data_IF_292695920800
#
_entry.id   IF_292695920800
#
_cell.length_a   1.000
_cell.length_b   1.000
_cell.length_c   1.000
_cell.angle_alpha   90.00
_cell.angle_beta   90.00
_cell.angle_gamma   90.00
#
_symmetry.space_group_name_H-M   'P 1'
#
loop_
_entity.id
_entity.type
_entity.pdbx_description
1 polymer ?
#
# COMPACT_ATOMS: atom_id res chain seq x y z
N UNK A 1 -36.20 -40.93 -45.10
CA UNK A 1 -36.41 -40.70 -43.71
C UNK A 1 -34.24 -40.79 -43.51
N UNK A 2 -33.85 -41.96 -44.19
CA UNK A 2 -32.13 -41.95 -43.83
C UNK A 2 -31.44 -40.38 -44.25
N UNK A 3 -31.67 -39.86 -45.27
CA UNK A 3 -30.74 -39.04 -45.30
C UNK A 3 -30.79 -37.62 -44.59
N UNK A 4 -31.89 -37.47 -44.00
CA UNK A 4 -31.90 -36.12 -43.16
C UNK A 4 -31.29 -36.51 -41.76
N UNK A 5 -31.08 -37.42 -41.53
CA UNK A 5 -30.28 -38.36 -39.98
C UNK A 5 -29.15 -37.79 -40.35
N UNK A 6 -28.45 -38.42 -41.40
CA UNK A 6 -27.05 -38.61 -41.94
C UNK A 6 -26.75 -36.56 -41.71
N UNK A 7 -27.26 -36.27 -42.32
CA UNK A 7 -27.46 -34.46 -42.34
C UNK A 7 -27.21 -34.06 -40.79
N UNK A 8 -27.98 -34.68 -39.65
CA UNK A 8 -28.29 -34.11 -38.70
C UNK A 8 -26.71 -34.25 -37.77
N UNK A 9 -26.22 -35.85 -38.13
CA UNK A 9 -25.25 -35.89 -37.28
C UNK A 9 -24.23 -35.23 -37.97
N UNK A 10 -24.48 -35.22 -39.50
CA UNK A 10 -23.17 -34.32 -40.20
C UNK A 10 -22.87 -32.98 -39.05
N UNK A 11 -24.19 -32.10 -39.18
CA UNK A 11 -24.11 -30.54 -38.01
C UNK A 11 -24.03 -30.75 -36.63
N UNK A 12 -24.46 -31.87 -36.21
CA UNK A 12 -23.65 -31.83 -34.96
C UNK A 12 -22.25 -32.40 -34.54
N UNK A 13 -21.42 -33.14 -35.49
CA UNK A 13 -20.23 -33.18 -35.94
C UNK A 13 -19.48 -32.07 -36.08
N UNK A 14 -20.08 -31.23 -36.99
CA UNK A 14 -18.79 -29.90 -37.30
C UNK A 14 -18.94 -29.25 -36.21
N UNK A 15 -20.36 -28.71 -35.38
CA UNK A 15 -20.49 -27.63 -34.25
C UNK A 15 -19.44 -28.32 -33.39
N UNK A 16 -19.07 -29.74 -32.67
CA UNK A 16 -18.84 -30.01 -31.86
C UNK A 16 -16.97 -29.91 -32.16
N UNK A 17 -16.86 -30.34 -33.30
CA UNK A 17 -15.38 -30.02 -33.90
C UNK A 17 -15.44 -28.38 -33.44
N UNK A 18 -16.19 -27.34 -34.06
CA UNK A 18 -15.85 -26.13 -33.46
C UNK A 18 -15.80 -25.57 -32.47
N UNK A 19 -16.68 -26.27 -31.50
CA UNK A 19 -16.49 -25.61 -30.08
C UNK A 19 -15.52 -26.50 -29.43
N UNK A 20 -15.19 -27.35 -30.00
CA UNK A 20 -13.66 -27.78 -29.55
C UNK A 20 -12.63 -27.61 -29.89
N UNK A 21 -12.54 -27.35 -31.11
CA UNK A 21 -11.59 -26.10 -31.47
C UNK A 21 -11.35 -24.98 -31.04
N UNK A 22 -12.18 -23.95 -30.41
CA UNK A 22 -12.65 -22.78 -29.61
C UNK A 22 -12.39 -22.92 -28.30
N UNK A 23 -12.52 -24.03 -27.76
CA UNK A 23 -12.04 -24.38 -26.34
C UNK A 23 -10.67 -24.54 -26.26
N UNK A 24 -9.65 -25.27 -27.52
CA UNK A 24 -8.72 -25.37 -27.43
C UNK A 24 -7.62 -24.20 -27.93
N UNK A 25 -8.16 -23.38 -28.74
CA UNK A 25 -7.84 -22.19 -29.14
C UNK A 25 -8.07 -21.41 -27.91
N UNK A 26 -8.85 -21.02 -27.09
CA UNK A 26 -9.27 -20.83 -25.80
C UNK A 26 -8.23 -20.65 -24.66
N UNK A 27 -7.85 -21.78 -24.75
CA UNK A 27 -6.98 -22.69 -23.92
C UNK A 27 -5.51 -22.74 -24.06
N UNK A 28 -5.21 -22.23 -25.44
CA UNK A 28 -3.81 -22.00 -26.58
C UNK A 28 -3.33 -20.66 -26.36
N UNK A 29 -4.43 -19.89 -25.85
CA UNK A 29 -4.20 -18.20 -26.15
C UNK A 29 -3.80 -17.84 -24.69
N UNK A 30 -3.82 -18.65 -23.38
CA UNK A 30 -4.34 -18.33 -21.85
C UNK A 30 -2.37 -19.26 -21.49
N UNK A 31 -1.20 -18.62 -22.65
CA UNK A 31 -0.11 -18.78 -21.27
C UNK A 31 0.73 -18.07 -22.60
N UNK A 32 1.22 -17.12 -22.67
CA UNK A 32 2.60 -16.29 -22.17
C UNK A 32 2.33 -14.58 -22.53
N UNK A 33 2.16 -14.07 -21.03
CA UNK A 33 2.18 -12.95 -20.60
C UNK A 33 3.30 -12.93 -19.12
N UNK A 34 4.52 -13.69 -20.06
CA UNK A 34 6.13 -13.26 -19.38
C UNK A 34 5.46 -11.49 -19.13
N UNK A 35 5.62 -11.11 -18.07
CA UNK A 35 5.68 -9.42 -17.17
C UNK A 35 7.04 -8.98 -18.41
N UNK A 36 6.59 -8.45 -19.64
CA UNK A 36 7.43 -7.27 -20.08
C UNK A 36 8.11 -6.66 -19.24
N UNK A 37 8.59 -6.18 -18.40
CA UNK A 37 9.11 -4.88 -18.12
C UNK A 37 9.28 -4.50 -19.24
N UNK A 38 7.73 -3.49 -18.39
CA UNK A 38 6.99 -2.26 -19.25
C UNK A 38 8.61 -1.67 -19.15
N UNK A 39 8.23 -1.29 -20.50
CA UNK A 39 9.32 -0.14 -20.79
C UNK A 39 8.91 1.14 -19.93
N UNK A 40 9.62 1.68 -19.17
CA UNK A 40 9.46 2.96 -18.27
C UNK A 40 10.44 3.73 -19.43
N UNK A 41 9.85 4.96 -19.57
CA UNK A 41 10.59 5.56 -20.14
C UNK A 41 11.99 5.48 -20.16
N UNK A 42 12.99 4.76 -21.30
CA UNK A 42 14.82 5.02 -21.35
C UNK A 42 14.78 5.97 -22.11
N UNK A 43 14.14 7.34 -21.97
CA UNK A 43 14.57 8.55 -22.29
C UNK A 43 15.42 9.20 -21.36
N UNK A 44 16.96 8.74 -21.56
CA UNK A 44 17.86 9.74 -21.44
C UNK A 44 17.98 11.27 -21.09
N UNK A 45 16.99 11.46 -21.44
CA UNK A 45 16.75 13.20 -20.26
C UNK A 45 16.78 12.71 -19.27
N UNK A 46 17.55 13.19 -18.32
CA UNK A 46 17.65 13.79 -17.14
C UNK A 46 15.94 14.41 -16.54
N UNK A 47 14.98 13.22 -15.94
CA UNK A 47 13.97 13.94 -15.75
C UNK A 47 14.71 14.28 -14.14
N UNK A 48 14.68 15.28 -13.73
CA UNK A 48 15.05 15.82 -12.72
C UNK A 48 14.44 15.07 -11.66
N UNK A 49 15.12 14.33 -10.91
CA UNK A 49 13.85 13.60 -10.36
C UNK A 49 13.77 13.89 -8.82
N UNK A 50 12.04 13.69 -8.91
CA UNK A 50 11.50 14.98 -7.12
C UNK A 50 12.43 14.50 -6.19
N UNK A 51 13.41 15.55 -5.40
CA UNK A 51 13.98 15.22 -4.19
C UNK A 51 12.99 15.25 -3.29
N UNK A 52 12.60 13.95 -2.75
CA UNK A 52 11.67 14.16 -1.79
C UNK A 52 12.15 14.53 -0.42
N UNK A 53 13.45 14.72 0.03
CA UNK A 53 14.07 15.11 1.24
C UNK A 53 13.58 16.95 0.90
N UNK A 54 13.09 17.21 -0.08
CA UNK A 54 12.77 18.84 -0.05
C UNK A 54 11.49 19.24 0.12
N UNK A 55 10.78 17.57 0.63
CA UNK A 55 9.51 18.38 0.97
C UNK A 55 9.07 18.11 2.36
N UNK A 56 10.43 17.86 3.05
CA UNK A 56 9.79 17.38 4.56
C UNK A 56 9.89 19.01 4.77
N UNK A 57 8.91 19.41 5.32
CA UNK A 57 7.78 20.58 6.43
C UNK A 57 6.91 20.49 6.81
N UNK A 58 6.49 21.72 7.49
CA UNK A 58 5.09 21.49 7.87
C UNK A 58 3.61 21.47 6.70
N UNK A 59 4.55 21.80 5.76
CA UNK A 59 3.54 21.90 4.55
C UNK A 59 2.58 20.80 4.25
N UNK A 60 0.97 20.90 4.70
CA UNK A 60 0.29 20.05 4.10
C UNK A 60 0.03 18.97 4.46
N UNK A 61 0.55 18.98 5.80
CA UNK A 61 0.21 18.56 7.37
C UNK A 61 -0.48 18.81 8.53
N UNK A 62 -2.05 19.27 8.41
CA UNK A 62 -2.87 20.13 8.99
C UNK A 62 -2.80 19.32 10.52
N UNK A 63 -2.60 19.78 11.88
CA UNK A 63 -3.60 19.56 12.81
C UNK A 63 -5.00 19.72 12.83
N UNK A 64 -5.60 18.41 13.39
CA UNK A 64 -7.23 18.21 13.99
C UNK A 64 -7.25 18.83 14.62
N UNK A 65 -6.75 18.89 15.45
CA UNK A 65 -6.85 19.52 16.67
C UNK A 65 -5.69 20.44 17.70
N UNK A 66 -5.90 21.15 18.46
CA UNK A 66 -4.48 22.16 18.90
C UNK A 66 -3.92 22.54 17.94
N UNK A 67 -2.87 23.58 18.53
CA UNK A 67 -1.48 24.53 17.22
C UNK A 67 -0.49 23.10 17.41
N UNK A 68 -1.13 22.25 16.99
CA UNK A 68 0.27 21.45 16.08
C UNK A 68 1.20 21.06 15.29
N UNK A 69 2.15 21.39 15.17
CA UNK A 69 3.10 21.00 13.90
C UNK A 69 3.76 19.80 13.73
N UNK A 70 3.57 19.40 12.49
CA UNK A 70 4.63 18.19 12.16
C UNK A 70 5.91 18.88 12.00
N UNK A 71 6.64 18.26 12.98
CA UNK A 71 8.54 18.62 12.49
C UNK A 71 8.88 17.00 13.44
N UNK A 72 8.64 15.92 13.05
CA UNK A 72 9.08 14.98 13.40
C UNK A 72 10.34 14.47 11.97
N UNK A 73 11.35 14.63 13.02
CA UNK A 73 12.43 14.07 11.98
C UNK A 73 12.92 12.75 13.22
N UNK A 74 13.69 11.64 12.19
CA UNK A 74 14.37 10.93 12.68
C UNK A 74 15.67 10.39 11.95
N UNK A 75 16.67 9.98 12.53
CA UNK A 75 17.73 9.09 11.83
C UNK A 75 17.77 8.01 11.76
N UNK A 76 17.15 7.43 11.83
CA UNK A 76 16.78 5.60 11.91
C UNK A 76 14.90 5.28 12.06
N UNK A 77 14.54 4.98 10.71
CA UNK A 77 12.98 4.44 10.54
C UNK A 77 12.70 2.98 10.44
N UNK A 78 12.17 2.23 11.45
CA UNK A 78 11.17 1.05 11.16
C UNK A 78 9.71 1.12 9.93
N UNK A 79 9.80 1.28 8.77
CA UNK A 79 8.94 1.05 8.46
C UNK A 79 8.22 -0.47 8.19
N UNK A 80 7.27 -0.91 9.27
CA UNK A 80 6.45 -2.16 9.51
C UNK A 80 5.26 -2.20 8.52
N UNK A 81 5.21 -2.88 7.48
CA UNK A 81 3.88 -3.29 6.78
C UNK A 81 2.76 -4.02 7.28
N UNK A 82 1.85 -4.25 6.88
CA UNK A 82 0.95 -5.06 7.19
C UNK A 82 1.45 -6.74 6.43
N UNK A 83 2.24 -6.68 5.71
CA UNK A 83 2.29 -7.97 5.42
C UNK A 83 2.45 -8.88 6.05
N UNK A 84 2.06 -10.70 6.00
CA UNK A 84 2.08 -11.75 6.34
C UNK A 84 3.87 -12.40 6.70
N UNK A 85 4.44 -11.34 5.89
CA UNK A 85 6.19 -12.00 5.47
C UNK A 85 6.75 -11.81 6.95
N UNK A 86 6.41 -10.85 7.70
CA UNK A 86 6.74 -10.39 9.10
C UNK A 86 6.53 -11.43 10.05
N UNK A 87 5.71 -12.64 9.92
CA UNK A 87 4.96 -13.66 11.02
C UNK A 87 6.36 -14.57 11.12
N UNK A 88 6.75 -14.95 12.37
CA UNK A 88 8.07 -16.22 12.32
C UNK A 88 9.36 -15.34 12.38
N UNK A 89 9.34 -13.91 12.21
CA UNK A 89 10.48 -13.75 11.67
C UNK A 89 11.15 -12.86 13.09
N UNK A 90 10.50 -12.92 14.20
CA UNK A 90 11.42 -12.41 15.75
C UNK A 90 11.52 -10.88 15.91
N UNK A 91 10.97 -10.07 14.42
CA UNK A 91 12.44 -8.91 14.12
C UNK A 91 11.55 -8.08 15.42
N UNK A 92 10.45 -7.97 16.35
CA UNK A 92 9.94 -7.44 16.87
C UNK A 92 10.95 -6.06 18.10
N UNK A 93 12.22 -6.96 18.40
CA UNK A 93 12.83 -6.55 19.30
C UNK A 93 13.68 -5.41 18.81
N UNK A 94 14.38 -5.46 17.45
CA UNK A 94 14.80 -4.74 17.04
C UNK A 94 14.13 -3.97 16.41
N UNK A 95 13.45 -3.94 15.63
CA UNK A 95 12.05 -3.10 15.55
C UNK A 95 11.74 -1.99 16.64
N UNK A 96 11.72 -2.46 17.81
CA UNK A 96 11.13 -1.63 18.93
C UNK A 96 12.54 -0.78 19.40
N UNK A 97 13.81 -1.27 19.27
CA UNK A 97 14.99 -0.38 19.26
C UNK A 97 15.34 0.47 18.07
N UNK A 98 14.40 0.86 17.34
CA UNK A 98 14.88 1.70 16.20
C UNK A 98 14.15 3.04 17.09
N UNK A 99 15.17 4.19 16.71
CA UNK A 99 13.82 5.45 16.74
C UNK A 99 12.82 6.45 16.76
N UNK A 100 12.42 5.97 15.18
CA UNK A 100 10.87 5.89 14.83
C UNK A 100 10.27 4.64 14.38
N UNK A 101 9.41 4.36 15.11
CA UNK A 101 8.44 3.04 14.27
C UNK A 101 6.91 3.62 13.26
N UNK A 102 7.14 3.43 12.18
CA UNK A 102 5.80 3.75 11.07
C UNK A 102 5.10 2.67 10.75
N UNK A 103 4.15 2.97 11.12
CA UNK A 103 2.46 1.45 10.68
C UNK A 103 1.62 2.65 10.06
N UNK A 104 0.66 0.90 9.47
CA UNK A 104 -0.18 1.65 8.43
C UNK A 104 -1.91 1.25 9.35
N UNK A 105 -2.59 2.58 9.06
CA UNK A 105 -3.90 1.94 9.14
C UNK A 105 -4.22 0.92 10.57
N UNK A 106 -5.20 0.05 10.51
CA UNK A 106 -5.41 -1.15 11.26
C UNK A 106 -4.41 -2.18 12.48
N UNK A 107 -3.36 -2.38 11.56
CA UNK A 107 -2.11 -3.16 11.94
C UNK A 107 -2.22 -3.43 13.16
N UNK A 108 -2.09 -4.08 14.21
CA UNK A 108 -2.40 -4.36 15.80
C UNK A 108 -0.88 -4.68 16.06
N UNK A 109 -0.33 -4.16 17.15
CA UNK A 109 0.98 -4.88 17.57
C UNK A 109 0.63 -6.30 18.74
N UNK A 110 -0.64 -5.88 19.13
CA UNK A 110 -1.14 -6.68 20.22
C UNK A 110 -1.29 -8.22 19.68
N UNK A 111 -0.62 -9.09 20.32
CA UNK A 111 -0.67 -10.56 19.96
C UNK A 111 0.44 -10.85 18.83
N UNK A 112 1.52 -9.70 18.30
CA UNK A 112 2.32 -10.24 17.39
C UNK A 112 3.85 -9.62 17.85
N UNK A 113 3.82 -8.78 19.38
CA UNK A 113 4.86 -8.40 19.42
C UNK A 113 6.58 -8.86 19.43
N UNK A 114 6.59 -9.98 19.62
CA UNK A 114 7.70 -10.96 18.95
C UNK A 114 8.03 -10.50 17.23
N UNK A 115 7.38 -10.30 16.53
CA UNK A 115 7.06 -10.49 15.09
C UNK A 115 7.57 -9.03 14.76
N UNK A 116 6.65 -8.19 15.50
CA UNK A 116 6.15 -6.60 14.93
C UNK A 116 6.61 -5.87 15.34
N UNK A 117 6.92 -5.73 17.01
CA UNK A 117 7.10 -4.90 18.06
C UNK A 117 6.14 -4.62 18.69
N UNK A 118 6.02 -3.82 19.71
CA UNK A 118 5.17 -2.99 20.63
C UNK A 118 5.09 -1.45 20.18
N UNK A 119 6.23 -0.66 19.65
CA UNK A 119 6.27 0.57 19.56
C UNK A 119 5.77 1.14 18.32
N UNK A 120 4.92 2.24 18.15
CA UNK A 120 4.73 2.81 17.35
C UNK A 120 4.80 4.23 17.72
N UNK A 121 5.68 5.08 16.82
CA UNK A 121 6.16 6.74 16.92
C UNK A 121 5.19 7.24 15.40
N UNK A 122 4.68 6.69 14.10
CA UNK A 122 4.09 7.38 13.42
C UNK A 122 2.73 6.18 12.53
N UNK A 123 1.61 6.50 12.75
CA UNK A 123 0.62 5.83 11.99
C UNK A 123 0.10 6.37 10.86
N UNK A 124 0.09 6.39 9.81
CA UNK A 124 -0.47 6.99 8.67
C UNK A 124 -1.81 5.96 8.20
N UNK A 125 -3.03 6.66 7.68
CA UNK A 125 -4.54 5.98 8.14
C UNK A 125 -5.17 6.49 7.08
N UNK A 126 -5.82 5.62 6.34
CA UNK A 126 -6.45 5.65 5.14
C UNK A 126 -8.06 5.30 5.61
N UNK A 127 -8.99 6.94 5.15
CA UNK A 127 -9.84 7.00 5.83
C UNK A 127 -10.99 5.88 5.88
N UNK A 128 -10.71 4.92 4.88
CA UNK A 128 -11.59 3.27 4.93
C UNK A 128 -11.03 2.60 6.13
N UNK A 129 -10.10 3.30 6.94
CA UNK A 129 -9.37 2.71 7.84
C UNK A 129 -10.17 3.53 9.55
N UNK A 130 -10.41 4.63 9.05
CA UNK A 130 -10.35 5.57 10.30
C UNK A 130 -11.11 4.89 11.68
N UNK A 131 -12.19 4.35 11.33
CA UNK A 131 -12.97 3.82 12.43
C UNK A 131 -12.53 2.55 12.52
N UNK A 132 -11.51 1.70 12.82
CA UNK A 132 -11.13 0.48 13.22
C UNK A 132 -10.22 1.17 14.06
N UNK A 133 -9.55 2.43 13.49
CA UNK A 133 -8.28 2.97 14.70
C UNK A 133 -8.50 3.38 15.39
N UNK A 134 -10.05 4.01 15.01
CA UNK A 134 -10.02 5.21 16.76
C UNK A 134 -10.87 4.42 17.87
N UNK A 135 -11.18 3.29 17.50
CA UNK A 135 -11.67 2.56 18.60
C UNK A 135 -10.76 1.77 19.15
N UNK A 136 -9.79 1.59 18.84
CA UNK A 136 -9.07 1.26 19.68
C UNK A 136 -7.42 2.41 19.89
N UNK A 137 -7.97 2.77 21.08
CA UNK A 137 -6.92 3.59 21.32
C UNK A 137 -5.96 3.15 22.03
N UNK A 138 -5.82 2.09 22.91
CA UNK A 138 -4.73 1.45 23.71
C UNK A 138 -3.67 1.30 22.91
N UNK A 139 -3.92 0.77 21.22
CA UNK A 139 -2.77 0.26 20.74
C UNK A 139 -1.65 1.69 20.45
N UNK A 140 -2.22 2.39 21.10
CA UNK A 140 -1.47 4.01 20.92
C UNK A 140 -1.17 4.56 22.30
N UNK A 141 -2.00 4.20 23.76
CA UNK A 141 -1.60 5.25 24.71
C UNK A 141 -0.79 3.98 26.08
N UNK A 142 -0.96 3.05 25.49
CA UNK A 142 0.04 2.29 26.71
C UNK A 142 1.46 2.60 26.30
N UNK A 143 1.77 3.85 26.17
CA UNK A 143 3.56 4.06 25.99
C UNK A 143 3.76 6.03 26.36
N UNK A 144 4.76 5.77 27.78
CA UNK A 144 5.46 7.02 28.21
C UNK A 144 6.56 7.65 27.19
N UNK A 145 7.13 7.22 26.46
CA UNK A 145 8.43 7.77 26.00
C UNK A 145 7.94 8.74 25.24
N UNK A 146 7.29 8.65 24.28
CA UNK A 146 6.99 10.06 23.43
C UNK A 146 5.50 10.08 22.76
N UNK A 147 4.86 10.94 22.27
CA UNK A 147 3.71 11.38 21.86
C UNK A 147 3.44 10.69 20.47
N UNK A 148 2.89 9.93 20.29
CA UNK A 148 2.18 9.09 18.78
C UNK A 148 1.77 9.59 17.99
N UNK A 149 1.94 9.67 16.73
CA UNK A 149 1.87 10.61 15.85
C UNK A 149 0.53 10.04 14.95
N UNK A 150 -0.66 10.63 14.29
CA UNK A 150 -1.37 9.88 13.37
C UNK A 150 -1.94 10.74 12.29
N UNK A 151 -1.41 10.08 11.22
CA UNK A 151 -1.70 11.16 9.75
C UNK A 151 -2.74 10.44 9.03
N UNK A 152 -3.95 10.94 8.72
CA UNK A 152 -5.06 10.88 8.06
C UNK A 152 -4.79 11.03 6.42
N UNK A 153 -5.55 10.45 5.48
CA UNK A 153 -5.34 10.85 4.13
C UNK A 153 -6.76 10.01 3.64
N UNK A 154 -7.12 10.74 2.55
CA UNK A 154 -8.42 10.61 1.97
C UNK A 154 -8.56 11.51 0.96
N UNK A 155 -10.68 11.14 0.44
CA UNK A 155 -11.18 11.97 0.12
C UNK A 155 -11.76 13.03 1.20
N UNK A 156 -10.75 14.10 0.12
CA UNK A 156 -11.28 16.29 0.95
C UNK A 156 -13.10 15.77 1.71
N UNK A 157 -13.80 15.34 0.83
CA UNK A 157 -15.06 15.18 1.03
C UNK A 157 -15.45 14.45 2.52
N UNK A 158 -14.68 13.57 3.18
CA UNK A 158 -14.47 12.50 3.59
C UNK A 158 -13.35 13.15 5.24
N UNK A 159 -12.41 13.41 4.85
CA UNK A 159 -11.34 13.83 5.94
C UNK A 159 -11.12 15.03 6.39
N UNK A 160 -11.63 16.15 4.82
CA UNK A 160 -11.26 17.54 4.91
C UNK A 160 -11.97 18.34 6.38
N UNK A 161 -11.57 18.99 6.77
CA UNK A 161 -11.79 19.94 7.71
C UNK A 161 -12.58 21.05 7.08
N UNK A 162 -12.66 21.56 6.30
CA UNK A 162 -13.34 22.41 5.37
C UNK A 162 -14.76 22.05 4.48
N UNK A 163 -14.48 20.69 4.52
CA UNK A 163 -15.80 20.03 3.81
C UNK A 163 -16.44 19.42 5.31
N UNK A 164 -16.13 19.72 6.18
CA UNK A 164 -16.51 19.20 7.60
C UNK A 164 -17.69 17.03 7.32
N UNK A 165 -16.15 17.31 6.68
CA UNK A 165 -16.64 15.29 6.74
C UNK A 165 -16.79 14.40 7.55
N UNK A 166 -17.92 13.22 7.36
CA UNK A 166 -18.53 12.20 8.19
C UNK A 166 -16.96 12.21 9.70
N UNK A 167 -15.51 11.97 8.94
CA UNK A 167 -14.87 11.25 9.05
C UNK A 167 -13.81 12.12 10.01
N UNK A 168 -14.03 13.08 9.10
CA UNK A 168 -12.87 14.54 10.05
C UNK A 168 -13.55 14.59 11.44
N UNK A 169 -15.36 14.94 11.41
CA UNK A 169 -15.58 15.28 12.78
C UNK A 169 -15.72 14.18 14.28
N UNK A 170 -15.04 12.84 13.73
CA UNK A 170 -14.73 11.60 14.64
C UNK A 170 -13.77 11.81 15.29
N UNK A 171 -12.83 12.14 13.97
CA UNK A 171 -11.31 12.11 14.42
C UNK A 171 -11.19 13.20 15.39
N UNK A 172 -11.55 14.64 15.26
CA UNK A 172 -11.70 15.55 15.68
C UNK A 172 -12.10 15.39 17.37
N UNK A 173 -13.65 14.75 17.37
CA UNK A 173 -13.70 14.02 18.43
C UNK A 173 -12.61 13.62 19.19
N UNK A 174 -12.13 12.21 18.54
CA UNK A 174 -11.12 11.66 19.29
C UNK A 174 -10.28 12.51 19.43
N UNK A 175 -9.52 13.22 18.81
CA UNK A 175 -8.44 13.63 19.10
C UNK A 175 -8.38 15.01 20.18
N UNK A 176 -9.74 15.85 20.76
CA UNK A 176 -10.27 16.17 21.99
C UNK A 176 -9.77 15.42 23.06
N UNK A 177 -9.83 14.39 23.00
CA UNK A 177 -10.59 12.79 24.16
C UNK A 177 -8.77 12.51 24.34
N UNK A 178 -8.03 12.19 23.27
CA UNK A 178 -6.99 11.93 23.63
C UNK A 178 -5.46 13.04 23.31
N UNK A 179 -5.49 13.90 24.06
CA UNK A 179 -4.82 15.05 23.65
C UNK A 179 -2.78 14.51 23.20
N UNK A 180 -2.96 13.25 24.48
CA UNK A 180 -1.35 13.45 24.53
C UNK A 180 -0.97 12.60 23.12
N UNK A 181 -2.15 12.35 22.22
CA UNK A 181 -1.40 11.88 20.56
C UNK A 181 -1.78 13.28 19.93
N UNK A 182 -0.89 13.30 18.79
CA UNK A 182 -0.76 14.03 17.57
C UNK A 182 -1.46 13.46 16.67
N UNK A 183 -2.55 14.39 15.70
CA UNK A 183 -3.55 13.80 14.92
C UNK A 183 -3.05 15.25 13.48
N UNK A 184 -3.43 14.14 12.39
CA UNK A 184 -3.21 15.73 11.59
C UNK A 184 -3.92 14.66 10.48
N UNK A 185 -4.29 15.94 9.50
CA UNK A 185 -4.75 15.27 7.93
C UNK A 185 -3.96 15.88 7.09
N UNK A 186 -3.96 15.28 5.52
CA UNK A 186 -3.04 15.55 4.73
C UNK A 186 -3.92 16.43 3.67
N UNK A 187 -3.62 17.68 3.90
CA UNK A 187 -4.45 18.56 2.74
C UNK A 187 -4.63 18.59 1.45
N UNK A 188 -6.18 18.95 0.63
CA UNK A 188 -5.91 18.68 -0.93
C UNK A 188 -5.17 19.14 -1.58
N UNK A 189 -4.01 20.12 -1.23
CA UNK A 189 -2.98 20.46 -2.20
C UNK A 189 -1.83 18.97 -2.24
N UNK A 190 -1.50 18.59 -0.80
CA UNK A 190 -0.50 17.32 -0.86
C UNK A 190 -0.91 16.46 -1.02
N UNK A 191 -2.48 16.23 -1.07
CA UNK A 191 -2.82 14.89 -1.80
C UNK A 191 -2.72 14.73 -3.06
N UNK A 192 -2.59 16.03 -4.17
CA UNK A 192 -2.58 15.88 -5.50
C UNK A 192 -0.83 15.72 -5.76
N UNK A 193 -0.10 16.81 -4.69
CA UNK A 193 1.43 16.55 -5.07
C UNK A 193 1.74 14.97 -4.99
N UNK A 194 1.17 14.40 -4.22
CA UNK A 194 1.41 12.40 -4.30
C UNK A 194 0.57 11.96 -5.61
N UNK A 195 -0.42 11.87 -6.23
CA UNK A 195 -0.80 11.88 -7.42
C UNK A 195 0.08 12.11 -8.70
N UNK A 196 0.44 13.54 -8.36
CA UNK A 196 1.59 13.84 -9.62
C UNK A 196 2.86 13.25 -9.52
N UNK A 197 3.21 12.74 -8.41
CA UNK A 197 4.26 12.06 -7.91
C UNK A 197 4.53 10.65 -8.92
N UNK A 198 3.86 10.60 -8.65
CA UNK A 198 3.12 8.85 -8.74
C UNK A 198 3.02 8.94 -10.51
N UNK A 199 2.17 9.73 -10.95
CA UNK A 199 2.18 10.17 -12.63
C UNK A 199 3.90 10.39 -13.27
N UNK A 200 4.54 11.11 -12.49
CA UNK A 200 6.04 10.85 -13.20
C UNK A 200 6.48 9.92 -12.80
N UNK A 201 6.78 9.24 -11.47
CA UNK A 201 7.55 8.10 -11.39
C UNK A 201 7.09 6.81 -12.05
N UNK A 202 6.26 6.58 -12.66
CA UNK A 202 5.11 5.54 -13.34
C UNK A 202 5.04 5.53 -14.73
N UNK A 203 4.67 6.76 -14.96
CA UNK A 203 3.94 7.33 -16.42
C UNK A 203 2.71 7.16 -16.27
N UNK A 204 1.92 6.69 -15.11
CA UNK A 204 0.39 6.19 -14.96
C UNK A 204 -0.51 7.75 -14.30
N UNK A 205 -1.17 8.07 -14.72
CA UNK A 205 -2.19 9.02 -14.36
C UNK A 205 -3.18 7.64 -13.35
N UNK A 206 -3.35 8.39 -12.28
CA UNK A 206 -4.45 7.78 -11.10
C UNK A 206 -5.42 7.83 -11.67
N UNK A 207 -6.11 8.96 -11.72
CA UNK A 207 -7.17 9.20 -12.24
C UNK A 207 -8.15 8.61 -13.60
N UNK A 208 -6.93 8.71 -14.33
CA UNK A 208 -7.58 8.33 -16.19
C UNK A 208 -7.10 6.84 -15.86
N UNK A 209 -6.81 6.15 -14.85
CA UNK A 209 -6.78 4.33 -14.70
C UNK A 209 -7.39 4.12 -13.15
N UNK A 210 -8.71 5.22 -12.58
CA UNK A 210 -9.66 5.05 -11.96
C UNK A 210 -9.20 4.09 -10.87
N UNK A 211 -7.73 4.41 -10.29
CA UNK A 211 -7.42 4.08 -9.12
C UNK A 211 -6.81 4.57 -7.65
N UNK A 212 -6.15 3.79 -6.77
CA UNK A 212 -5.69 5.08 -5.75
C UNK A 212 -4.61 4.53 -5.58
N UNK A 213 -3.97 5.83 -4.63
CA UNK A 213 -2.60 4.91 -4.44
C UNK A 213 -2.87 4.72 -3.28
N UNK A 214 -2.12 3.65 -2.66
CA UNK A 214 -2.35 2.63 -1.15
C UNK A 214 -1.79 3.58 -0.35
N UNK A 215 -2.21 2.88 0.91
CA UNK A 215 -1.32 3.34 2.17
C UNK A 215 0.12 3.57 1.83
N UNK A 216 0.97 2.04 1.40
CA UNK A 216 1.77 2.00 1.11
C UNK A 216 3.13 3.16 0.66
N UNK A 217 2.19 3.96 -0.29
CA UNK A 217 3.16 5.25 -1.05
C UNK A 217 2.56 6.13 -0.51
N UNK A 218 1.49 6.45 0.64
CA UNK A 218 1.66 7.57 0.81
C UNK A 218 2.72 7.49 2.44
N UNK A 219 2.36 6.15 2.67
CA UNK A 219 3.74 5.98 3.90
C UNK A 219 4.99 6.18 3.75
N UNK A 220 5.75 5.22 2.33
CA UNK A 220 7.15 5.33 1.90
C UNK A 220 7.28 6.79 1.71
N UNK A 221 6.56 7.89 0.82
CA UNK A 221 6.96 9.27 0.80
C UNK A 221 7.03 10.01 2.16
N UNK A 222 6.37 9.75 2.88
CA UNK A 222 6.44 10.42 4.26
C UNK A 222 7.70 9.78 5.25
N UNK A 223 7.80 8.36 5.31
CA UNK A 223 9.18 7.94 5.79
C UNK A 223 10.44 8.82 5.31
N UNK A 224 10.26 9.10 4.34
CA UNK A 224 11.57 9.65 3.23
C UNK A 224 11.71 11.20 3.74
N UNK A 225 10.59 11.75 3.81
CA UNK A 225 10.53 13.11 4.34
C UNK A 225 10.82 13.36 5.65
N UNK A 226 10.79 12.16 6.24
CA UNK A 226 11.16 12.25 8.18
C UNK A 226 12.54 11.66 8.65
N UNK A 227 12.55 10.29 7.26
CA UNK A 227 13.80 9.76 7.95
C UNK A 227 14.94 9.99 6.88
N UNK A 228 15.87 9.63 8.02
CA UNK A 228 17.32 9.71 7.10
C UNK A 228 17.66 7.91 6.62
N UNK A 229 17.77 6.87 7.14
CA UNK A 229 17.82 5.97 7.20
C UNK A 229 15.96 4.95 7.36
N UNK A 230 15.50 4.08 6.46
CA UNK A 230 14.62 3.84 6.30
C UNK A 230 14.64 1.89 6.12
N UNK A 231 14.54 1.17 7.46
CA UNK A 231 14.14 -0.41 7.15
C UNK A 231 12.94 -1.02 7.02
N UNK A 232 12.36 -1.25 5.76
CA UNK A 232 11.22 -1.56 5.25
C UNK A 232 10.99 -3.55 6.05
N UNK A 233 10.26 -3.88 6.65
CA UNK A 233 9.90 -4.94 7.23
C UNK A 233 7.97 -5.33 6.56
N UNK A 234 8.78 -6.61 6.31
CA UNK A 234 7.59 -7.54 5.57
C UNK A 234 7.14 -7.31 3.81
N UNK A 235 7.79 -6.23 3.09
CA UNK A 235 7.76 -6.12 1.91
C UNK A 235 8.31 -7.03 0.86
N UNK A 236 6.88 -7.64 0.60
CA UNK A 236 7.90 -8.42 -0.84
C UNK A 236 8.69 -7.53 -1.83
N UNK A 237 9.36 -8.03 -3.05
CA UNK A 237 9.98 -7.23 -4.23
C UNK A 237 8.71 -7.78 -5.19
N UNK A 238 8.66 -6.76 -6.37
CA UNK A 238 7.82 -6.30 -7.02
C UNK A 238 7.56 -7.29 -7.93
N UNK A 239 8.69 -8.52 -8.47
CA UNK A 239 8.30 -9.68 -9.34
C UNK A 239 7.86 -10.52 -8.65
N UNK A 240 7.43 -10.63 -7.06
CA UNK A 240 7.25 -12.31 -5.76
C UNK A 240 6.13 -12.48 -6.67
N UNK A 241 4.91 -12.23 -7.21
CA UNK A 241 4.24 -12.75 -7.90
C UNK A 241 4.19 -13.62 -9.09
N UNK A 242 5.18 -13.49 -10.08
CA UNK A 242 5.41 -13.87 -11.10
C UNK A 242 6.15 -14.66 -11.54
N UNK A 243 6.71 -15.91 -10.02
CA UNK A 243 7.47 -16.68 -10.41
C UNK A 243 6.56 -18.24 -10.35
N UNK A 244 7.38 -19.09 -11.52
CA UNK A 244 6.57 -20.15 -11.86
C UNK A 244 6.07 -21.18 -10.56
N UNK A 245 7.60 -21.36 -10.07
CA UNK A 245 6.78 -21.92 -8.41
C UNK A 245 6.06 -21.28 -7.52
N UNK A 246 4.56 -21.18 -7.82
CA UNK A 246 3.89 -19.96 -7.02
C UNK A 246 4.48 -20.23 -5.29
N UNK A 247 4.36 -19.29 -5.25
CA UNK A 247 4.55 -18.90 -3.48
C UNK A 247 3.79 -19.78 -2.26
N UNK A 248 3.88 -20.40 -1.47
CA UNK A 248 3.23 -20.54 -0.42
C UNK A 248 1.99 -19.83 -0.12
N UNK A 249 0.73 -20.22 -0.12
CA UNK A 249 -0.48 -19.31 0.35
C UNK A 249 -0.04 -18.56 1.50
N UNK A 250 -0.14 -17.47 1.05
CA UNK A 250 -0.02 -16.20 2.37
C UNK A 250 -1.15 -15.79 2.48
N UNK A 251 -1.66 -15.30 3.10
CA UNK A 251 -2.59 -14.35 3.87
C UNK A 251 -2.19 -12.97 3.45
N UNK A 252 -2.68 -11.83 3.21
CA UNK A 252 -2.66 -10.35 2.65
C UNK A 252 -1.60 -9.56 3.63
N UNK A 253 -2.53 -9.97 4.85
CA UNK A 253 -2.16 -9.42 6.28
C UNK A 253 -2.00 -10.15 7.43
N UNK A 254 -1.07 -9.94 8.01
CA UNK A 254 -0.43 -10.96 9.79
C UNK A 254 -1.28 -11.28 10.22
N UNK A 255 -2.28 -10.09 10.54
CA UNK A 255 -3.42 -10.24 11.34
C UNK A 255 -4.99 -10.36 10.75
N UNK A 256 -4.94 -11.08 9.92
CA UNK A 256 -5.79 -11.53 8.98
C UNK A 256 -5.80 -13.38 8.78
N UNK A 257 -5.30 -14.18 9.34
CA UNK A 257 -5.26 -15.23 8.65
C UNK A 257 -6.08 -16.11 7.80
N UNK A 258 -7.27 -15.75 7.64
CA UNK A 258 -8.16 -16.13 7.09
C UNK A 258 -8.52 -15.04 5.86
N UNK A 259 -7.68 -13.82 5.38
CA UNK A 259 -7.80 -13.06 4.84
C UNK A 259 -7.42 -13.72 3.49
N UNK A 260 -7.69 -12.59 2.04
CA UNK A 260 -7.33 -13.16 0.99
C UNK A 260 -5.72 -13.36 0.94
N UNK A 261 -5.33 -14.49 -0.39
CA UNK A 261 -3.99 -14.39 -0.60
C UNK A 261 -3.36 -13.36 -0.96
N UNK A 262 -1.95 -13.03 -0.92
CA UNK A 262 -1.46 -12.21 -0.88
C UNK A 262 -1.21 -11.77 -2.69
N UNK A 263 -0.79 -12.94 -3.29
CA UNK A 263 -0.26 -12.94 -4.74
C UNK A 263 -1.44 -12.64 -5.41
N UNK A 264 -2.80 -13.23 -5.35
CA UNK A 264 -4.52 -13.30 -5.79
C UNK A 264 -4.71 -11.20 -5.75
N UNK A 265 -4.45 -10.68 -4.16
CA UNK A 265 -4.51 -9.27 -3.91
C UNK A 265 -3.39 -8.56 -4.63
N UNK A 266 -2.77 -8.84 -4.75
CA UNK A 266 -1.60 -7.83 -5.43
C UNK A 266 -2.29 -7.71 -6.82
N UNK A 267 -2.11 -9.07 -7.61
CA UNK A 267 -2.43 -9.44 -9.19
C UNK A 267 -4.14 -8.41 -9.20
N UNK A 268 -5.29 -8.58 -8.46
CA UNK A 268 -6.50 -8.64 -8.86
C UNK A 268 -6.44 -6.76 -8.80
N UNK A 269 -5.45 -6.17 -7.95
CA UNK A 269 -5.25 -4.68 -7.65
C UNK A 269 -4.69 -4.27 -8.48
N UNK A 270 -3.54 -4.99 -9.42
CA UNK A 270 -2.91 -4.40 -10.07
C UNK A 270 -3.28 -4.48 -11.74
N UNK A 271 -4.10 -5.47 -11.90
CA UNK A 271 -5.02 -5.29 -13.43
C UNK A 271 -6.37 -4.81 -13.12
N UNK A 272 -6.42 -4.21 -12.12
CA UNK A 272 -8.12 -3.84 -11.61
C UNK A 272 -8.37 -2.33 -12.69
N UNK A 273 -9.33 -2.18 -13.47
CA UNK A 273 -9.85 -1.61 -14.34
C UNK A 273 -10.88 0.05 -14.09
N UNK A 274 -11.18 -0.41 -13.01
CA UNK A 274 -12.83 0.48 -12.39
C UNK A 274 -12.37 0.31 -10.50
N UNK A 275 -12.69 0.99 -9.96
CA UNK A 275 -12.97 1.47 -8.44
C UNK A 275 -11.78 1.31 -7.63
N UNK A 276 -12.04 0.70 -6.36
CA UNK A 276 -11.43 0.63 -5.05
C UNK A 276 -9.99 -0.45 -5.30
N UNK A 277 -9.20 0.26 -6.68
CA UNK A 277 -8.13 -0.88 -6.44
C UNK A 277 -6.90 -0.11 -6.61
N UNK A 278 -5.38 -0.93 -6.35
CA UNK A 278 -4.22 -0.04 -6.31
C UNK A 278 -3.12 -0.62 -7.71
N UNK A 279 -2.63 0.20 -7.30
CA UNK A 279 -0.97 -0.37 -8.43
C UNK A 279 0.21 -0.89 -7.57
N UNK A 280 -0.10 -1.85 -6.68
CA UNK A 280 0.93 -2.82 -5.49
C UNK A 280 1.99 -2.52 -6.27
N UNK A 281 1.93 -3.43 -7.30
CA UNK A 281 3.55 -3.78 -8.07
C UNK A 281 3.98 -2.89 -8.59
N UNK A 282 3.56 -1.83 -9.35
CA UNK A 282 3.74 -0.85 -9.82
C UNK A 282 4.46 0.34 -8.80
N UNK A 283 3.81 0.04 -7.79
CA UNK A 283 4.26 1.38 -6.24
C UNK A 283 5.26 0.32 -5.83
N UNK A 284 5.79 -0.68 -6.04
CA UNK A 284 6.67 -1.60 -5.16
C UNK A 284 8.36 -1.33 -6.28
N UNK A 285 7.51 -1.62 -7.30
CA UNK A 285 8.63 -1.27 -8.79
C UNK A 285 9.71 0.67 -8.81
N UNK A 286 8.67 1.49 -7.85
CA UNK A 286 9.32 3.26 -7.72
C UNK A 286 9.90 3.05 -6.39
N UNK A 287 9.65 2.08 -5.18
CA UNK A 287 10.36 1.80 -4.17
C UNK A 287 11.22 1.40 -4.45
N UNK A 288 11.83 0.41 -5.36
CA UNK A 288 13.17 -0.53 -5.70
C UNK A 288 13.76 0.21 -6.24
N UNK A 289 13.61 1.52 -6.72
CA UNK A 289 14.52 2.66 -7.49
C UNK A 289 14.86 3.51 -6.62
N UNK A 290 13.87 3.91 -5.53
CA UNK A 290 13.78 5.07 -4.23
C UNK A 290 14.66 4.50 -3.45
N UNK A 291 15.04 3.44 -3.32
CA UNK A 291 15.90 2.62 -2.08
C UNK A 291 17.47 2.79 -2.47
N UNK A 292 17.45 2.82 -3.57
CA UNK A 292 19.20 3.13 -4.23
C UNK A 292 19.32 4.64 -4.16
N UNK A 293 18.19 5.92 -3.86
CA UNK A 293 18.18 7.01 -3.75
C UNK A 293 18.40 7.71 -1.92
N UNK A 294 17.82 7.20 -1.89
CA UNK A 294 17.01 7.24 -0.12
C UNK A 294 17.49 6.40 1.29
N UNK A 295 18.51 5.68 0.87
CA UNK A 295 18.79 4.87 2.09
C UNK A 295 17.85 3.73 2.69
N UNK A 296 16.87 2.89 1.18
CA UNK A 296 15.90 2.28 2.14
C UNK A 296 16.72 1.26 2.07
N UNK A 297 16.44 0.33 3.17
CA UNK A 297 16.89 -1.81 2.81
C UNK A 297 15.61 -2.34 3.20
N UNK A 298 15.29 -3.38 2.71
CA UNK A 298 14.21 -4.13 3.01
C UNK A 298 14.60 -4.91 3.73
N UNK A 299 13.66 -5.77 4.97
CA UNK A 299 13.87 -7.00 5.70
C UNK A 299 12.59 -8.04 5.30
N UNK A 300 12.69 -9.09 5.22
CA UNK A 300 11.78 -9.80 5.71
C UNK A 300 10.72 -10.02 4.18
N UNK A 301 10.77 -10.23 3.49
CA UNK A 301 12.20 -10.49 2.85
C UNK A 301 13.25 -9.82 2.47
N UNK A 302 14.30 -9.75 2.37
CA UNK A 302 15.55 -8.89 1.65
C UNK A 302 15.28 -9.03 0.42
N UNK A 303 15.43 -7.79 -0.29
CA UNK A 303 15.56 -7.23 -1.77
C UNK A 303 16.31 -5.81 -2.26
#
# INVERSE_FOLDING_TARGET
>A
TSLKFHSRLLIFGTIFILTTLLILYSSNSGNDVIYTPFHVATNHHAFKATDLKKWAGKEGYVAVHGNKTMTLHCHDCALVTSSSHVLGTQAGAEIDHTECVIRMNDAPTQGYEADVGNRTSVRVVAHSSVFRVVRRPNEFLNRTDSTPMIIFWGPPTKIGKDAKGTLYRLIQRVSMTYSNLSYFTITPNKMRKFDSLFQRETGRDRQKSQSWLSTGWFTMVIAIEMCDNIKVYGMVPPNHCGKKQGPKKMPYHYYKPRGPDECVTYLQNEKGRRGNHHRFITEKQVFARWAKQYNITFAHPTW
#
